data_IF_166803088540
#
_entry.id   IF_166803088540
#
_cell.length_a   1.000
_cell.length_b   1.000
_cell.length_c   1.000
_cell.angle_alpha   90.00
_cell.angle_beta   90.00
_cell.angle_gamma   90.00
#
_symmetry.space_group_name_H-M   'P 1'
#
loop_
_entity.id
_entity.type
_entity.pdbx_description
1 polymer ?
#
# COMPACT_ATOMS: atom_id res chain seq x y z
N UNK A 1 -6.10 12.41 17.59
CA UNK A 1 -6.18 13.79 16.26
C UNK A 1 -4.12 14.36 16.41
N UNK A 2 -3.71 14.13 15.63
CA UNK A 2 -2.82 14.36 15.86
C UNK A 2 -1.89 15.07 14.49
N UNK A 3 -0.69 16.00 14.18
CA UNK A 3 -0.05 16.00 13.15
C UNK A 3 1.23 15.04 12.82
N UNK A 4 0.86 14.49 11.51
CA UNK A 4 2.13 14.18 11.07
C UNK A 4 3.26 14.60 10.39
N UNK A 5 4.67 14.91 10.55
CA UNK A 5 5.54 15.15 10.10
C UNK A 5 6.43 14.65 9.27
N UNK A 6 6.34 15.23 7.87
CA UNK A 6 7.36 14.08 7.02
C UNK A 6 8.65 15.02 7.03
N UNK A 7 9.78 14.28 6.79
CA UNK A 7 10.86 15.34 6.52
C UNK A 7 11.93 14.68 6.25
N UNK A 8 13.09 14.49 5.55
CA UNK A 8 14.93 14.23 5.28
C UNK A 8 15.09 14.72 7.02
N UNK A 9 15.78 13.13 7.93
CA UNK A 9 16.70 13.07 8.57
C UNK A 9 17.80 14.11 8.68
N UNK A 10 18.24 14.73 7.35
CA UNK A 10 19.45 15.84 7.58
C UNK A 10 18.90 17.35 8.01
N UNK A 11 17.51 17.22 7.69
CA UNK A 11 16.81 18.44 8.61
C UNK A 11 16.63 18.56 9.43
N UNK A 12 16.53 17.76 10.32
CA UNK A 12 16.20 17.85 12.11
C UNK A 12 16.31 18.67 12.69
N UNK A 13 17.62 18.93 12.41
CA UNK A 13 17.86 20.41 13.22
C UNK A 13 16.92 21.59 13.48
N UNK A 14 16.35 21.86 12.09
CA UNK A 14 15.26 22.40 11.50
C UNK A 14 13.80 22.11 12.67
N UNK A 15 13.69 20.41 11.88
CA UNK A 15 12.42 20.39 12.67
C UNK A 15 11.97 20.31 14.16
N UNK A 16 13.35 20.09 15.02
CA UNK A 16 13.28 20.09 16.50
C UNK A 16 12.83 21.19 16.77
N UNK A 17 13.11 22.54 16.61
CA UNK A 17 12.38 23.83 16.26
C UNK A 17 11.50 24.06 15.74
N UNK A 18 11.00 23.57 15.37
CA UNK A 18 9.11 23.38 14.62
C UNK A 18 8.36 22.61 15.32
N UNK A 19 8.69 21.72 16.00
CA UNK A 19 7.84 20.45 16.86
C UNK A 19 8.08 21.09 18.36
N UNK A 20 9.17 22.87 18.95
CA UNK A 20 9.30 22.95 20.03
C UNK A 20 8.09 23.88 20.12
N UNK A 21 8.43 24.74 18.65
CA UNK A 21 6.93 25.99 18.77
C UNK A 21 5.93 25.04 18.03
N UNK A 22 5.44 24.40 17.61
CA UNK A 22 4.05 23.15 18.00
C UNK A 22 3.67 22.62 18.90
N UNK A 23 4.59 22.32 20.17
CA UNK A 23 4.18 22.19 21.65
C UNK A 23 4.31 23.32 22.45
N UNK A 24 4.50 24.57 21.84
CA UNK A 24 3.78 25.61 22.60
C UNK A 24 2.82 25.78 22.50
N UNK A 25 2.54 25.85 21.46
CA UNK A 25 0.99 26.11 20.24
C UNK A 25 0.09 24.92 21.03
N UNK A 26 0.25 23.72 21.61
CA UNK A 26 -0.69 23.09 22.22
C UNK A 26 -0.93 22.08 21.30
N UNK A 27 -0.31 21.92 19.88
CA UNK A 27 -0.47 21.35 18.84
C UNK A 27 -0.07 19.55 19.07
N UNK A 28 -0.85 18.89 19.07
CA UNK A 28 -0.33 17.18 19.02
C UNK A 28 0.41 17.05 18.01
N UNK A 29 1.85 16.22 17.82
CA UNK A 29 2.41 16.13 17.20
C UNK A 29 2.99 14.96 16.59
N UNK A 30 3.23 13.97 15.91
CA UNK A 30 4.09 12.51 15.59
C UNK A 30 5.27 13.18 14.65
N UNK A 31 6.46 12.61 15.41
CA UNK A 31 7.95 12.82 14.39
C UNK A 31 8.21 10.70 14.24
N UNK A 32 8.49 11.05 13.07
CA UNK A 32 9.57 9.67 12.42
C UNK A 32 10.74 9.46 13.06
N UNK A 33 10.76 9.62 14.44
CA UNK A 33 12.11 9.45 15.21
C UNK A 33 12.72 8.49 15.49
N UNK A 34 12.26 7.23 14.77
CA UNK A 34 12.91 6.42 15.29
C UNK A 34 13.39 5.16 13.94
N UNK A 35 14.11 5.08 13.61
CA UNK A 35 14.58 4.31 12.30
C UNK A 35 15.58 3.72 12.08
N UNK A 36 16.43 3.32 12.80
CA UNK A 36 17.66 2.59 12.93
C UNK A 36 17.18 1.05 11.86
N UNK A 37 18.54 0.95 10.91
CA UNK A 37 18.55 -0.29 10.40
C UNK A 37 18.15 -1.54 10.47
N UNK A 38 16.52 -1.78 9.56
CA UNK A 38 16.15 -2.88 10.11
C UNK A 38 14.93 -3.10 9.30
N UNK A 39 13.82 -4.33 9.15
CA UNK A 39 12.83 -5.33 7.98
C UNK A 39 11.68 -5.33 8.66
N UNK A 40 11.05 -4.02 9.89
CA UNK A 40 9.60 -3.48 10.81
C UNK A 40 8.94 -2.25 10.44
N UNK A 41 9.38 -1.57 9.38
CA UNK A 41 9.24 0.17 9.56
C UNK A 41 8.22 0.88 8.22
N UNK A 42 8.07 -0.14 7.63
CA UNK A 42 6.84 0.52 6.46
C UNK A 42 5.07 0.47 7.61
N UNK A 43 5.51 -0.74 8.53
CA UNK A 43 3.30 -0.69 9.21
C UNK A 43 3.32 0.94 10.06
N UNK A 44 4.54 0.87 10.86
CA UNK A 44 4.40 1.98 11.92
C UNK A 44 4.25 3.36 11.16
N UNK A 45 4.97 3.50 9.86
CA UNK A 45 4.98 4.62 9.10
C UNK A 45 3.61 5.02 8.83
N UNK A 46 2.94 3.56 8.11
CA UNK A 46 1.15 4.33 7.45
C UNK A 46 0.38 3.85 8.77
N UNK A 47 0.52 3.43 9.83
CA UNK A 47 -0.45 3.30 10.61
C UNK A 47 -0.79 5.07 11.38
N UNK A 48 0.61 5.61 11.59
CA UNK A 48 0.65 6.79 12.18
C UNK A 48 0.29 7.56 11.60
N UNK A 49 0.57 7.72 10.01
CA UNK A 49 0.39 8.69 9.16
C UNK A 49 -1.29 8.60 8.78
N UNK A 50 -2.20 7.10 9.07
CA UNK A 50 -3.47 7.14 8.88
C UNK A 50 -3.83 7.70 10.56
N UNK A 51 -3.23 7.29 11.76
CA UNK A 51 -4.06 7.87 12.79
C UNK A 51 -4.24 9.23 13.29
N UNK A 52 -3.05 10.35 12.47
CA UNK A 52 -3.28 11.50 12.07
C UNK A 52 -3.86 12.06 11.48
N UNK A 53 -4.21 13.52 11.97
CA UNK A 53 -5.06 14.22 10.85
C UNK A 53 -4.73 14.91 10.13
N UNK A 54 -3.82 15.63 10.34
CA UNK A 54 -2.83 16.43 9.40
C UNK A 54 -1.27 15.77 8.72
N UNK A 55 -1.28 16.14 7.27
CA UNK A 55 -0.26 15.92 7.16
C UNK A 55 0.75 17.14 7.03
N UNK A 56 1.69 17.18 7.26
CA UNK A 56 3.18 18.54 7.30
C UNK A 56 4.17 17.96 6.74
N UNK A 57 4.20 18.58 5.12
CA UNK A 57 5.31 18.24 4.91
C UNK A 57 7.06 19.16 4.52
N UNK A 58 8.07 18.94 5.22
CA UNK A 58 9.56 19.66 4.92
C UNK A 58 9.74 19.83 3.89
N UNK A 59 10.23 20.27 2.70
CA UNK A 59 10.53 20.51 1.74
C UNK A 59 11.62 21.00 1.61
N UNK A 60 12.39 20.10 1.51
CA UNK A 60 13.90 20.47 0.96
C UNK A 60 14.48 19.35 -0.46
N UNK A 61 15.65 19.95 -1.10
CA UNK A 61 16.06 19.30 -1.96
C UNK A 61 16.62 17.57 -1.12
N UNK A 62 16.73 17.45 0.21
CA UNK A 62 17.12 16.19 0.42
C UNK A 62 15.77 15.56 1.13
N UNK A 63 14.78 16.06 1.34
CA UNK A 63 13.52 15.21 1.42
C UNK A 63 12.96 15.04 0.26
N UNK A 64 13.17 15.66 -0.78
CA UNK A 64 12.83 15.05 -2.41
C UNK A 64 13.27 13.96 -2.37
N UNK A 65 14.81 13.64 -2.42
CA UNK A 65 15.63 12.60 -2.94
C UNK A 65 15.11 11.24 -1.76
N UNK A 66 14.55 11.68 -0.75
CA UNK A 66 14.31 10.15 0.15
C UNK A 66 12.92 9.67 -0.35
N UNK A 67 13.57 8.66 -0.44
CA UNK A 67 11.83 7.73 -0.50
C UNK A 67 11.06 7.50 0.08
N UNK A 68 11.31 7.43 1.39
CA UNK A 68 10.20 7.45 2.68
C UNK A 68 9.19 8.76 2.43
N UNK A 69 9.96 9.99 2.46
CA UNK A 69 8.55 11.06 2.04
C UNK A 69 8.19 11.22 1.12
N UNK A 70 8.86 10.93 0.00
CA UNK A 70 7.75 10.44 -1.05
C UNK A 70 7.18 9.37 -1.25
N UNK A 71 6.78 8.51 -0.61
CA UNK A 71 5.99 7.35 -0.31
C UNK A 71 4.63 7.92 0.85
N UNK A 72 5.24 8.48 2.31
CA UNK A 72 4.33 9.16 2.62
C UNK A 72 3.77 10.24 2.45
N UNK A 73 4.45 11.07 1.29
CA UNK A 73 3.29 12.30 0.63
C UNK A 73 2.58 12.06 -0.05
N UNK A 74 2.96 10.52 -1.16
CA UNK A 74 1.64 9.77 -2.14
C UNK A 74 0.93 9.17 -1.03
N UNK A 75 1.07 8.55 0.43
CA UNK A 75 -0.19 7.53 0.90
C UNK A 75 -1.08 9.15 1.14
N UNK A 76 -0.55 10.34 1.92
CA UNK A 76 -1.03 11.57 1.96
C UNK A 76 -1.94 12.07 1.47
N UNK A 77 -1.73 12.00 0.03
CA UNK A 77 -2.24 12.50 -1.22
C UNK A 77 -3.65 11.72 -1.23
N UNK A 78 -3.10 10.79 -1.43
CA UNK A 78 -4.15 9.36 -1.46
C UNK A 78 -5.36 9.22 -0.50
N UNK A 79 -4.91 9.52 0.91
CA UNK A 79 -6.21 9.82 1.83
C UNK A 79 -6.78 10.92 1.75
N UNK A 80 -6.22 12.16 0.89
CA UNK A 80 -6.95 13.33 0.78
C UNK A 80 -6.85 14.07 2.54
N UNK A 81 -5.75 13.64 3.03
CA UNK A 81 -5.49 14.46 4.40
C UNK A 81 -5.12 15.93 4.01
N UNK A 82 -5.66 17.06 4.90
CA UNK A 82 -4.93 17.99 5.12
C UNK A 82 -3.20 18.30 5.20
N UNK A 83 -2.60 18.96 3.87
CA UNK A 83 -1.45 19.18 3.54
C UNK A 83 -0.91 20.14 3.94
N UNK A 84 0.15 20.17 4.57
CA UNK A 84 0.60 21.83 5.18
C UNK A 84 1.72 21.62 4.53
N UNK A 85 2.45 22.13 3.28
CA UNK A 85 3.85 22.42 2.78
C UNK A 85 4.44 23.47 3.68
N UNK A 86 5.75 22.91 3.63
CA UNK A 86 6.96 24.00 4.27
C UNK A 86 8.36 23.82 3.88
N UNK A 87 8.00 24.96 2.87
CA UNK A 87 9.41 25.05 1.67
C UNK A 87 10.61 25.60 2.99
N UNK A 88 11.30 24.75 3.36
CA UNK A 88 12.41 24.50 3.89
C UNK A 88 14.02 25.29 2.74
N UNK A 89 14.16 24.73 1.93
CA UNK A 89 15.20 24.76 0.91
C UNK A 89 14.68 24.33 -0.55
N UNK A 90 15.30 25.15 -1.27
CA UNK A 90 14.69 24.48 -2.56
C UNK A 90 14.00 25.56 -3.41
N UNK A 91 12.86 24.57 -4.12
CA UNK A 91 12.32 24.87 -5.43
C UNK A 91 10.47 24.02 -4.50
N UNK A 92 9.41 24.36 -4.73
CA UNK A 92 7.99 23.87 -4.77
C UNK A 92 7.93 22.93 -5.24
N UNK A 93 7.13 21.54 -4.59
CA UNK A 93 6.86 20.49 -5.06
C UNK A 93 5.66 20.74 -5.94
N UNK A 94 5.63 19.92 -7.32
CA UNK A 94 4.32 19.83 -8.07
C UNK A 94 3.02 19.36 -7.26
N UNK A 95 3.34 18.26 -6.60
CA UNK A 95 2.29 17.25 -5.91
C UNK A 95 1.95 18.12 -5.53
N UNK A 96 2.32 19.00 -4.56
CA UNK A 96 1.34 19.89 -3.33
C UNK A 96 1.54 21.71 -4.58
N UNK A 97 1.43 21.45 -5.55
CA UNK A 97 1.25 22.81 -6.12
C UNK A 97 -0.05 23.70 -6.27
N UNK A 98 -1.16 22.81 -5.78
CA UNK A 98 -1.97 23.68 -5.78
C UNK A 98 -2.57 23.81 -4.13
N UNK A 99 -1.66 23.79 -3.26
CA UNK A 99 -1.81 24.09 -1.91
C UNK A 99 -0.81 25.04 -1.35
N UNK A 100 -1.36 26.05 -0.47
CA UNK A 100 -0.30 26.98 0.04
C UNK A 100 0.79 26.52 0.38
N UNK A 101 2.19 27.19 0.16
CA UNK A 101 2.97 26.24 0.90
C UNK A 101 3.25 28.14 1.52
N UNK A 102 3.91 27.65 2.88
CA UNK A 102 4.60 28.05 3.86
C UNK A 102 6.48 28.47 3.41
N UNK A 103 7.00 29.46 3.21
CA UNK A 103 8.10 29.83 3.10
C UNK A 103 8.58 30.03 4.56
N UNK A 104 10.02 29.58 4.80
CA UNK A 104 10.22 28.76 5.73
C UNK A 104 11.87 28.81 5.79
N UNK A 105 12.50 29.45 4.55
CA UNK A 105 14.00 29.67 4.23
C UNK A 105 14.37 30.10 5.07
N UNK A 106 15.58 30.24 5.20
CA UNK A 106 16.65 30.97 6.27
C UNK A 106 16.72 29.99 7.42
N UNK A 107 15.49 29.07 7.65
CA UNK A 107 15.47 28.65 8.95
C UNK A 107 14.49 29.01 10.04
N UNK A 108 13.75 30.23 9.20
CA UNK A 108 12.57 30.91 10.06
C UNK A 108 11.41 29.93 10.50
N UNK A 109 10.65 29.58 11.60
CA UNK A 109 9.35 29.51 11.89
C UNK A 109 8.13 29.90 11.38
N UNK A 110 7.06 29.08 10.66
CA UNK A 110 5.74 29.67 10.30
C UNK A 110 5.15 30.41 11.15
N UNK A 111 4.65 31.67 10.42
CA UNK A 111 4.00 32.57 11.73
C UNK A 111 2.89 32.03 12.42
N UNK A 112 2.46 32.66 13.16
CA UNK A 112 1.69 32.94 14.42
C UNK A 112 0.11 32.39 13.47
N UNK A 113 -0.18 33.07 12.75
CA UNK A 113 -1.36 32.59 11.66
C UNK A 113 -1.75 31.15 11.12
N UNK A 114 -0.12 30.14 10.84
CA UNK A 114 0.20 29.33 10.37
C UNK A 114 -0.45 28.08 11.46
N UNK A 115 -0.47 28.27 13.11
CA UNK A 115 -0.65 27.79 14.10
C UNK A 115 -1.75 27.03 13.93
N UNK A 116 -2.70 29.00 14.05
CA UNK A 116 -4.15 28.41 14.21
C UNK A 116 -5.13 28.06 12.62
N UNK A 117 -4.39 27.91 11.66
CA UNK A 117 -5.09 27.21 10.48
C UNK A 117 -4.85 25.81 11.22
N UNK A 118 -3.81 25.69 11.27
CA UNK A 118 -3.03 23.56 11.75
C UNK A 118 -4.22 23.51 12.57
N UNK A 119 -4.63 24.52 13.68
CA UNK A 119 -5.48 24.72 15.26
C UNK A 119 -6.51 23.98 14.26
N UNK A 120 -7.76 25.24 13.42
CA UNK A 120 -8.71 24.66 13.09
C UNK A 120 -8.83 23.42 12.43
N UNK A 121 -7.95 22.99 11.55
CA UNK A 121 -8.11 21.86 11.04
C UNK A 121 -8.14 20.90 11.49
N UNK A 122 -7.59 20.39 12.82
CA UNK A 122 -7.80 19.38 13.94
C UNK A 122 -8.96 20.03 15.43
N UNK A 123 -9.13 21.04 15.18
CA UNK A 123 -10.35 21.03 15.86
C UNK A 123 -11.68 21.25 15.03
N UNK A 124 -11.39 21.37 13.59
CA UNK A 124 -13.42 21.10 13.07
C UNK A 124 -13.28 19.63 13.17
N UNK A 125 -14.59 19.75 14.02
CA UNK A 125 -14.96 18.21 14.05
C UNK A 125 -15.06 18.05 12.57
N UNK A 126 -14.60 17.68 11.90
CA UNK A 126 -15.02 16.31 10.50
C UNK A 126 -16.19 15.84 11.52
N UNK A 127 -17.45 16.46 11.13
CA UNK A 127 -17.88 14.69 10.76
C UNK A 127 -17.45 14.29 9.59
N UNK A 128 -16.72 12.98 9.91
CA UNK A 128 -16.50 12.14 8.96
C UNK A 128 -17.97 11.55 9.01
N UNK A 129 -18.44 12.63 7.82
CA UNK A 129 -18.68 11.44 6.50
C UNK A 129 -17.60 10.39 6.11
N UNK A 130 -17.42 9.59 7.04
CA UNK A 130 -17.07 8.46 6.48
C UNK A 130 -17.66 8.12 5.02
N UNK A 131 -16.74 8.56 3.93
CA UNK A 131 -17.25 7.96 2.95
C UNK A 131 -16.54 6.39 3.82
N UNK A 132 -17.70 5.50 4.76
CA UNK A 132 -16.92 3.96 5.03
C UNK A 132 -15.95 3.94 3.37
N UNK A 133 -15.23 4.05 3.16
CA UNK A 133 -13.93 3.69 2.53
C UNK A 133 -14.47 1.92 2.08
N UNK A 134 -15.15 1.43 2.12
CA UNK A 134 -16.11 0.46 1.89
C UNK A 134 -15.62 0.59 -0.20
N UNK A 135 -15.28 -0.27 -0.21
CA UNK A 135 -14.12 -0.66 -1.70
C UNK A 135 -15.53 -0.75 -2.55
N UNK A 136 -16.15 -0.43 -3.35
CA UNK A 136 -17.01 -0.45 -3.90
C UNK A 136 -16.93 -1.82 -4.65
N UNK A 137 -18.00 -2.11 -4.37
CA UNK A 137 -18.16 -3.93 -4.51
C UNK A 137 -18.90 -4.56 -5.69
N UNK A 138 -18.39 -3.64 -7.19
CA UNK A 138 -19.80 -3.57 -7.94
C UNK A 138 -18.95 -4.27 -9.16
N UNK A 139 -18.98 -5.78 -8.78
CA UNK A 139 -18.54 -6.86 -9.90
C UNK A 139 -19.41 -6.36 -11.22
N UNK A 140 -18.54 -6.60 -12.52
CA UNK A 140 -19.22 -7.26 -13.71
C UNK A 140 -19.26 -8.57 -14.30
N UNK A 141 -19.13 -9.18 -13.07
CA UNK A 141 -20.01 -10.41 -13.29
C UNK A 141 -20.92 -10.69 -12.51
N UNK A 142 -21.25 -9.88 -11.08
CA UNK A 142 -22.32 -10.65 -10.42
C UNK A 142 -21.84 -11.08 -9.12
N UNK A 143 -20.95 -11.04 -9.07
CA UNK A 143 -19.96 -11.75 -7.95
C UNK A 143 -20.10 -11.11 -7.09
N UNK A 144 -20.20 -11.88 -5.73
CA UNK A 144 -20.23 -11.19 -4.57
C UNK A 144 -18.98 -11.68 -3.85
N UNK A 145 -18.34 -10.35 -3.37
CA UNK A 145 -17.24 -10.50 -2.60
C UNK A 145 -17.44 -9.72 -1.01
N UNK A 146 -18.50 -9.66 -0.49
CA UNK A 146 -18.60 -9.63 0.77
C UNK A 146 -17.81 -10.46 1.80
N UNK A 147 -17.73 -11.84 1.21
CA UNK A 147 -17.08 -12.76 2.54
C UNK A 147 -16.03 -12.46 2.38
N UNK A 148 -15.18 -12.27 1.21
CA UNK A 148 -13.87 -11.98 0.46
C UNK A 148 -13.30 -10.97 2.18
N UNK A 149 -14.27 -9.54 1.89
CA UNK A 149 -13.58 -7.95 2.50
C UNK A 149 -14.35 -8.64 4.24
N UNK A 150 -15.06 -9.36 4.80
CA UNK A 150 -15.67 -9.99 5.65
C UNK A 150 -14.26 -10.50 6.40
N UNK A 151 -13.57 -11.60 5.81
CA UNK A 151 -12.51 -12.25 6.15
C UNK A 151 -11.16 -11.15 6.30
N UNK A 152 -11.47 -10.31 5.07
CA UNK A 152 -9.76 -9.68 4.89
C UNK A 152 -9.89 -8.86 6.21
N UNK A 153 -11.00 -7.72 7.07
CA UNK A 153 -11.48 -7.46 7.24
C UNK A 153 -11.59 -7.39 9.08
N UNK A 154 -11.75 -9.06 9.49
CA UNK A 154 -11.65 -9.94 10.47
C UNK A 154 -10.05 -10.36 10.69
N UNK A 155 -9.19 -9.70 9.24
CA UNK A 155 -7.83 -10.38 9.92
C UNK A 155 -7.65 -12.15 9.60
N UNK A 156 -8.42 -12.84 8.84
CA UNK A 156 -8.47 -14.17 8.66
C UNK A 156 -7.74 -14.66 6.89
N UNK A 157 -6.40 -14.22 6.93
CA UNK A 157 -5.46 -14.06 6.07
C UNK A 157 -6.05 -14.97 5.05
N UNK A 158 -5.77 -16.32 5.80
CA UNK A 158 -5.44 -17.60 5.28
C UNK A 158 -7.05 -18.28 4.93
N UNK A 159 -8.29 -18.26 4.52
CA UNK A 159 -9.35 -18.49 5.12
C UNK A 159 -9.53 -17.26 3.79
N UNK A 160 -9.30 -15.99 3.64
CA UNK A 160 -9.44 -14.79 3.02
C UNK A 160 -8.47 -15.31 1.35
N UNK A 161 -7.35 -15.86 1.71
CA UNK A 161 -6.80 -16.81 0.66
C UNK A 161 -7.28 -17.40 -0.38
N UNK A 162 -8.23 -18.19 0.64
CA UNK A 162 -9.09 -19.14 0.00
C UNK A 162 -10.26 -18.93 -0.76
N UNK A 163 -10.56 -18.04 -0.36
CA UNK A 163 -11.69 -17.16 -0.91
C UNK A 163 -11.71 -16.40 -1.88
N UNK A 164 -10.61 -16.13 -1.97
CA UNK A 164 -9.82 -14.82 -3.31
C UNK A 164 -9.75 -16.02 -4.32
N UNK A 165 -9.42 -17.14 -3.83
CA UNK A 165 -9.07 -18.18 -5.28
C UNK A 165 -10.67 -18.15 -5.87
N UNK A 166 -11.75 -18.64 -5.12
CA UNK A 166 -12.93 -18.95 -5.17
C UNK A 166 -13.54 -17.90 -6.01
N UNK A 167 -13.51 -16.98 -5.78
CA UNK A 167 -13.85 -15.91 -6.67
C UNK A 167 -13.33 -15.49 -8.13
N UNK A 168 -12.12 -15.90 -7.88
CA UNK A 168 -11.76 -15.86 -8.85
C UNK A 168 -11.67 -16.16 -9.93
N UNK A 169 -12.18 -18.08 -9.39
CA UNK A 169 -12.89 -19.02 -10.14
C UNK A 169 -14.19 -18.40 -10.94
N UNK A 170 -14.51 -17.73 -9.96
CA UNK A 170 -16.35 -17.26 -10.24
C UNK A 170 -16.36 -16.28 -11.42
N UNK A 171 -15.34 -15.15 -10.88
CA UNK A 171 -15.34 -14.18 -12.15
C UNK A 171 -15.45 -14.45 -13.29
N UNK A 172 -14.32 -15.84 -13.63
CA UNK A 172 -13.54 -16.33 -14.86
C UNK A 172 -15.02 -17.36 -15.34
N UNK A 173 -15.87 -17.69 -14.49
CA UNK A 173 -16.66 -19.06 -15.19
C UNK A 173 -16.29 -20.06 -14.84
N UNK A 174 -15.45 -19.95 -14.10
CA UNK A 174 -14.57 -21.57 -14.23
C UNK A 174 -14.94 -22.18 -12.47
N UNK A 175 -16.39 -22.27 -12.34
CA UNK A 175 -16.85 -22.55 -10.55
C UNK A 175 -16.80 -23.83 -10.52
N UNK A 176 -17.10 -24.27 -11.33
CA UNK A 176 -17.13 -26.29 -11.26
C UNK A 176 -15.41 -26.91 -11.56
N UNK A 177 -14.43 -26.38 -11.92
CA UNK A 177 -13.53 -26.32 -12.45
C UNK A 177 -12.31 -26.31 -11.28
N UNK A 178 -12.71 -25.28 -10.50
CA UNK A 178 -12.15 -24.90 -9.45
C UNK A 178 -10.70 -24.01 -9.65
N UNK A 179 -10.18 -24.02 -10.79
CA UNK A 179 -8.85 -23.59 -11.10
C UNK A 179 -8.93 -22.73 -12.74
N UNK A 180 -8.10 -21.99 -12.66
CA UNK A 180 -8.03 -21.00 -13.55
C UNK A 180 -6.99 -21.44 -14.98
N UNK A 181 -6.87 -21.11 -16.11
CA UNK A 181 -6.11 -21.16 -16.87
C UNK A 181 -5.10 -19.78 -17.48
N UNK A 182 -4.10 -19.86 -18.23
CA UNK A 182 -3.20 -18.72 -18.56
C UNK A 182 -4.48 -17.49 -19.11
N UNK A 183 -5.32 -18.30 -20.40
CA UNK A 183 -6.75 -17.73 -21.08
C UNK A 183 -7.95 -17.06 -20.79
N UNK A 184 -7.91 -17.84 -19.36
CA UNK A 184 -9.17 -16.93 -18.24
C UNK A 184 -8.49 -15.80 -17.46
N UNK A 185 -7.23 -15.54 -17.07
CA UNK A 185 -6.77 -14.40 -16.90
C UNK A 185 -6.45 -13.31 -17.45
N UNK A 186 -6.01 -14.30 -18.84
CA UNK A 186 -5.48 -12.91 -19.97
C UNK A 186 -6.69 -12.21 -20.30
N UNK A 187 -7.95 -12.77 -20.24
CA UNK A 187 -9.49 -12.45 -20.47
C UNK A 187 -10.51 -11.74 -19.03
N UNK A 188 -9.69 -11.97 -18.21
CA UNK A 188 -10.06 -11.80 -16.44
C UNK A 188 -10.36 -10.77 -16.48
N UNK A 189 -11.86 -10.28 -15.84
CA UNK A 189 -12.55 -8.80 -15.36
C UNK A 189 -12.05 -7.91 -14.79
N UNK A 190 -11.31 -6.88 -15.72
CA UNK A 190 -10.28 -5.79 -15.26
C UNK A 190 -11.40 -5.24 -13.94
N UNK A 191 -12.70 -4.80 -13.77
CA UNK A 191 -13.67 -4.23 -12.04
C UNK A 191 -13.50 -5.12 -11.43
N UNK A 192 -13.66 -6.49 -11.51
CA UNK A 192 -13.38 -7.94 -10.41
C UNK A 192 -11.92 -8.08 -9.75
N UNK A 193 -10.91 -7.26 -10.96
CA UNK A 193 -9.71 -7.84 -10.42
C UNK A 193 -9.18 -6.72 -9.62
N UNK A 194 -10.10 -5.30 -9.58
CA UNK A 194 -9.73 -4.34 -8.91
C UNK A 194 -10.11 -4.62 -8.18
N UNK A 195 -11.38 -4.92 -7.48
CA UNK A 195 -12.11 -5.15 -6.31
C UNK A 195 -11.46 -6.02 -5.35
N UNK A 196 -10.27 -6.74 -5.99
CA UNK A 196 -9.84 -8.20 -5.05
C UNK A 196 -8.90 -7.31 -4.81
N UNK A 197 -7.85 -6.95 -5.51
CA UNK A 197 -6.76 -5.44 -5.49
C UNK A 197 -6.94 -5.11 -4.09
N UNK A 198 -8.17 -3.68 -4.06
CA UNK A 198 -8.60 -2.98 -3.65
C UNK A 198 -8.77 -3.56 -1.78
N UNK A 199 -9.26 -4.75 -2.31
CA UNK A 199 -10.16 -5.42 -0.73
C UNK A 199 -8.80 -5.85 0.20
N UNK A 200 -7.28 -6.31 -0.95
CA UNK A 200 -5.98 -6.84 0.14
C UNK A 200 -5.26 -5.57 0.35
N UNK A 201 -5.35 -4.59 -0.55
CA UNK A 201 -4.56 -3.61 -0.06
C UNK A 201 -5.42 -2.90 1.14
N UNK A 202 -6.32 -2.53 1.01
CA UNK A 202 -7.32 -1.98 2.18
C UNK A 202 -6.93 -2.56 3.37
N UNK A 203 -7.32 -3.89 3.66
CA UNK A 203 -7.31 -4.39 4.66
C UNK A 203 -5.78 -5.03 5.14
N UNK A 204 -4.71 -4.92 4.26
CA UNK A 204 -3.14 -5.72 4.91
C UNK A 204 -2.77 -4.32 4.76
N UNK A 205 -3.52 -3.03 4.82
CA UNK A 205 -2.81 -1.84 4.97
C UNK A 205 -1.38 -1.73 4.26
N UNK A 206 -2.02 -2.02 2.75
CA UNK A 206 -1.33 -1.68 1.23
C UNK A 206 -0.10 -3.02 1.49
N UNK A 207 -0.09 -4.08 2.55
CA UNK A 207 0.98 -5.07 2.74
C UNK A 207 0.98 -5.66 1.57
N UNK A 208 -0.38 -6.32 1.05
CA UNK A 208 -0.78 -7.48 0.35
C UNK A 208 -1.63 -7.08 -0.53
N UNK A 209 -1.84 -7.79 -2.13
CA UNK A 209 -2.59 -7.53 -3.13
C UNK A 209 -1.25 -7.71 -4.33
N UNK A 210 -2.17 -8.20 -5.33
CA UNK A 210 -1.83 -8.53 -6.91
C UNK A 210 -0.54 -6.75 -7.31
N UNK A 211 -1.08 -6.11 -7.16
CA UNK A 211 -0.15 -4.79 -7.26
C UNK A 211 0.69 -4.48 -6.64
N UNK A 212 1.16 -4.83 -5.17
CA UNK A 212 2.10 -4.83 -4.87
C UNK A 212 2.92 -6.18 -5.59
N UNK A 213 2.64 -7.42 -5.66
CA UNK A 213 3.14 -8.31 -6.04
C UNK A 213 3.68 -8.46 -7.52
N UNK A 214 3.12 -7.45 -8.28
CA UNK A 214 3.64 -6.90 -9.75
C UNK A 214 4.68 -6.16 -9.76
N UNK A 215 4.41 -4.67 -8.90
CA UNK A 215 5.85 -4.76 -8.42
C UNK A 215 7.06 -4.75 -7.86
N UNK A 216 6.80 -5.84 -7.50
CA UNK A 216 8.21 -6.55 -6.81
C UNK A 216 8.58 -7.23 -8.03
N UNK A 217 7.55 -8.15 -8.83
CA UNK A 217 8.31 -8.95 -9.74
C UNK A 217 8.42 -8.01 -11.47
N UNK A 218 8.10 -6.42 -11.27
CA UNK A 218 8.09 -6.12 -12.50
C UNK A 218 10.07 -5.17 -12.13
N UNK A 219 10.26 -4.48 -10.70
CA UNK A 219 11.53 -4.61 -10.07
C UNK A 219 12.51 -5.58 -10.38
N UNK A 220 12.14 -7.10 -10.50
CA UNK A 220 13.18 -7.80 -10.57
C UNK A 220 13.33 -8.30 -12.16
N UNK A 221 13.11 -6.86 -13.07
CA UNK A 221 13.02 -6.99 -14.62
C UNK A 221 11.59 -8.23 -15.15
N UNK A 222 10.49 -9.03 -14.07
CA UNK A 222 9.55 -9.53 -14.54
C UNK A 222 8.64 -8.91 -15.85
N UNK A 223 8.54 -9.83 -16.75
CA UNK A 223 7.48 -9.31 -17.67
C UNK A 223 6.46 -10.21 -18.21
N UNK A 224 5.75 -10.16 -19.21
CA UNK A 224 4.87 -11.32 -19.83
C UNK A 224 5.60 -12.28 -19.80
N UNK A 225 6.41 -12.70 -20.95
CA UNK A 225 7.37 -13.70 -21.30
C UNK A 225 8.22 -14.42 -19.78
N UNK A 226 7.67 -15.52 -19.43
CA UNK A 226 8.24 -16.19 -18.64
C UNK A 226 10.15 -16.47 -18.00
N UNK A 227 10.50 -15.49 -17.21
CA UNK A 227 11.99 -15.72 -16.91
C UNK A 227 12.09 -16.41 -15.16
N UNK A 228 12.99 -17.84 -15.65
CA UNK A 228 12.88 -18.88 -14.29
C UNK A 228 13.91 -18.10 -13.15
N UNK A 229 14.95 -17.29 -13.87
CA UNK A 229 15.71 -16.88 -12.90
C UNK A 229 15.00 -15.61 -11.70
N UNK A 230 14.25 -14.76 -12.69
CA UNK A 230 13.51 -14.12 -12.04
C UNK A 230 12.18 -14.42 -11.23
N UNK A 231 11.57 -15.58 -11.70
CA UNK A 231 10.31 -16.44 -10.77
C UNK A 231 11.20 -16.82 -9.52
N UNK A 232 12.33 -17.85 -9.50
CA UNK A 232 12.84 -17.70 -8.27
C UNK A 232 13.23 -16.49 -7.32
N UNK A 233 13.38 -15.42 -7.66
CA UNK A 233 14.19 -14.42 -7.32
C UNK A 233 12.62 -13.80 -6.74
N UNK A 234 11.80 -13.79 -7.30
CA UNK A 234 10.35 -13.03 -6.72
C UNK A 234 9.68 -14.07 -5.79
N UNK A 235 9.70 -15.29 -5.93
CA UNK A 235 9.19 -16.46 -5.14
C UNK A 235 10.22 -16.37 -3.66
N UNK A 236 11.57 -16.04 -3.65
CA UNK A 236 12.18 -15.59 -2.41
C UNK A 236 12.01 -14.42 -1.71
N UNK A 237 11.27 -13.71 -2.69
CA UNK A 237 11.37 -11.81 -2.51
C UNK A 237 9.97 -11.75 -2.05
N UNK A 238 8.78 -12.29 -1.99
CA UNK A 238 7.44 -12.49 -1.80
C UNK A 238 7.27 -13.57 -0.84
N UNK A 239 8.26 -15.01 -0.20
CA UNK A 239 8.19 -15.48 0.91
C UNK A 239 8.06 -16.77 0.73
N UNK A 240 7.85 -16.98 -0.55
CA UNK A 240 7.39 -18.30 -0.58
C UNK A 240 8.03 -19.35 -1.62
N UNK A 241 10.00 -18.96 -0.59
CA UNK A 241 9.86 -20.17 -0.67
C UNK A 241 11.27 -19.98 0.82
N UNK A 242 11.82 -21.17 1.27
CA UNK A 242 12.86 -21.01 2.12
C UNK A 242 14.47 -22.02 1.74
N UNK A 243 15.33 -21.65 2.06
CA UNK A 243 16.39 -22.81 1.99
C UNK A 243 16.34 -22.83 0.38
N UNK A 244 16.11 -21.83 -0.24
CA UNK A 244 15.50 -22.53 -1.86
C UNK A 244 14.56 -23.23 -2.38
N UNK A 245 13.95 -24.05 -1.48
CA UNK A 245 12.79 -24.80 -1.61
C UNK A 245 11.45 -24.24 -1.62
N UNK A 246 10.69 -24.06 -2.54
CA UNK A 246 9.39 -23.43 -3.05
C UNK A 246 8.03 -24.36 -1.37
N UNK A 247 7.60 -23.38 -0.92
CA UNK A 247 6.70 -23.92 0.20
C UNK A 247 5.57 -24.30 0.02
N UNK A 248 4.96 -24.75 0.63
CA UNK A 248 4.08 -25.70 0.52
C UNK A 248 2.43 -24.94 1.00
N UNK A 249 1.55 -24.44 0.34
CA UNK A 249 0.27 -23.85 1.10
C UNK A 249 0.29 -23.42 3.07
N UNK A 250 0.32 -24.80 3.38
CA UNK A 250 0.56 -25.04 4.91
C UNK A 250 1.50 -24.26 5.48
N UNK A 251 3.00 -24.08 4.85
CA UNK A 251 3.74 -23.96 5.29
C UNK A 251 4.05 -22.34 5.62
N UNK A 252 3.00 -21.52 4.97
CA UNK A 252 2.98 -19.90 4.23
C UNK A 252 2.51 -19.34 5.20
N UNK A 253 3.21 -17.99 5.80
CA UNK A 253 2.32 -17.07 6.86
C UNK A 253 1.77 -16.41 6.21
N UNK A 254 0.20 -17.42 7.25
CA UNK A 254 -0.91 -16.19 7.14
C UNK A 254 -0.92 -15.22 8.03
N UNK A 255 -0.21 -14.40 8.54
CA UNK A 255 -0.20 -13.28 9.32
C UNK A 255 -0.34 -12.20 8.60
N UNK A 256 -0.62 -11.14 9.60
CA UNK A 256 -0.31 -9.72 8.83
C UNK A 256 1.16 -9.42 8.88
N UNK A 257 2.07 -9.75 9.89
CA UNK A 257 3.17 -9.80 9.61
C UNK A 257 4.15 -10.87 8.67
N UNK A 258 3.58 -11.52 7.68
CA UNK A 258 4.33 -12.05 6.53
C UNK A 258 5.02 -10.91 5.90
N UNK A 259 5.84 -11.10 4.82
CA UNK A 259 6.56 -10.12 4.09
C UNK A 259 5.87 -9.52 3.05
N UNK A 260 6.21 -8.47 2.43
CA UNK A 260 5.19 -7.26 1.67
C UNK A 260 5.20 -8.16 0.27
N UNK A 261 3.62 -8.67 -0.20
CA UNK A 261 3.41 -9.18 -1.54
C UNK A 261 3.03 -10.79 -1.15
N UNK A 262 3.73 -10.98 0.18
CA UNK A 262 3.43 -12.52 0.30
C UNK A 262 2.20 -12.99 0.08
N UNK A 263 0.82 -12.57 0.29
CA UNK A 263 -0.52 -12.32 -0.17
C UNK A 263 -1.39 -11.60 -1.23
N UNK A 264 -2.52 -12.02 -2.11
CA UNK A 264 -2.80 -13.23 -1.46
C UNK A 264 -1.76 -14.60 -2.46
N UNK A 265 -1.52 -15.57 -2.30
CA UNK A 265 -0.75 -16.72 -2.51
C UNK A 265 -1.42 -17.56 -3.62
N UNK A 266 -2.49 -17.16 -4.68
CA UNK A 266 -3.02 -17.94 -5.25
C UNK A 266 -2.30 -18.15 -6.54
N UNK A 267 -2.29 -19.66 -6.97
CA UNK A 267 -1.44 -19.94 -7.47
C UNK A 267 -0.43 -21.10 -7.45
N UNK A 268 0.34 -21.28 -5.90
CA UNK A 268 1.45 -21.79 -5.40
C UNK A 268 0.82 -23.55 -5.37
N UNK A 269 -0.38 -24.30 -5.28
CA UNK A 269 -0.71 -25.24 -5.18
C UNK A 269 -1.49 -25.91 -4.08
N UNK A 270 -0.94 -27.10 -3.69
CA UNK A 270 -2.46 -28.26 -4.15
C UNK A 270 -3.94 -28.24 -2.96
N UNK A 271 -3.89 -27.12 -1.84
CA UNK A 271 -4.95 -27.58 -0.95
C UNK A 271 -6.13 -26.54 -0.99
N UNK A 272 -7.30 -27.54 -1.14
CA UNK A 272 -8.26 -27.01 -2.01
C UNK A 272 -8.70 -26.87 -3.14
N UNK A 273 -8.83 -27.46 -4.34
CA UNK A 273 -9.45 -27.67 -5.42
C UNK A 273 -8.60 -26.97 -6.77
N UNK A 274 -8.02 -26.22 -6.53
CA UNK A 274 -7.27 -25.85 -7.35
C UNK A 274 -5.69 -26.19 -7.97
N UNK A 275 -6.34 -26.81 -9.05
CA UNK A 275 -4.88 -27.72 -10.26
C UNK A 275 -4.63 -26.41 -11.00
N UNK A 276 -3.80 -25.65 -10.81
CA UNK A 276 -2.90 -25.46 -12.20
C UNK A 276 -2.25 -26.43 -12.68
N UNK A 277 -2.04 -26.64 -13.70
CA UNK A 277 -1.11 -27.53 -14.36
C UNK A 277 0.15 -27.51 -14.17
N UNK A 278 0.96 -28.80 -13.69
CA UNK A 278 2.34 -28.53 -13.28
C UNK A 278 3.06 -28.25 -14.23
N UNK A 279 3.08 -28.10 -15.61
CA UNK A 279 4.02 -27.73 -16.68
C UNK A 279 3.72 -25.87 -16.44
N UNK A 280 2.86 -25.62 -15.98
CA UNK A 280 2.64 -23.77 -16.68
C UNK A 280 2.47 -22.69 -15.44
N UNK A 281 2.79 -23.30 -13.90
CA UNK A 281 2.53 -22.21 -12.87
C UNK A 281 3.39 -20.86 -12.96
N UNK A 282 4.33 -21.21 -13.66
CA UNK A 282 5.48 -20.31 -14.12
C UNK A 282 4.47 -18.99 -15.10
N UNK A 283 3.40 -19.65 -15.82
CA UNK A 283 3.00 -18.74 -16.77
C UNK A 283 1.79 -18.28 -16.64
N UNK A 284 1.60 -18.73 -15.30
CA UNK A 284 0.35 -17.83 -14.60
C UNK A 284 0.32 -16.46 -13.93
N UNK A 285 1.27 -16.24 -13.54
CA UNK A 285 1.76 -15.25 -12.25
C UNK A 285 2.13 -14.08 -13.54
N UNK A 286 3.03 -14.13 -14.26
CA UNK A 286 3.45 -13.23 -15.56
C UNK A 286 2.19 -12.60 -16.19
N UNK A 287 1.40 -13.83 -16.94
CA UNK A 287 -0.08 -13.44 -16.82
C UNK A 287 -0.78 -12.50 -16.31
N UNK A 288 -0.79 -12.34 -15.12
CA UNK A 288 -1.38 -12.20 -14.14
C UNK A 288 -0.87 -10.49 -14.04
N UNK A 289 0.48 -10.85 -13.96
CA UNK A 289 1.16 -9.51 -13.92
C UNK A 289 0.81 -8.04 -14.81
N UNK A 290 0.50 -9.03 -16.25
CA UNK A 290 0.44 -8.44 -17.22
C UNK A 290 -1.12 -7.64 -17.65
N UNK A 291 -1.79 -8.85 -16.56
CA UNK A 291 -3.52 -8.33 -16.52
C UNK A 291 -3.71 -7.43 -15.85
N UNK A 292 -2.72 -6.94 -14.74
CA UNK A 292 -2.94 -5.63 -14.08
C UNK A 292 -2.42 -4.76 -14.24
N UNK A 293 -1.61 -4.74 -15.45
CA UNK A 293 -0.69 -3.28 -16.41
C UNK A 293 -1.88 -3.12 -17.28
N UNK A 294 -2.45 -4.24 -18.01
CA UNK A 294 -3.67 -3.87 -18.99
C UNK A 294 -4.84 -3.25 -18.03
N UNK A 295 -5.22 -3.66 -17.14
CA UNK A 295 -6.31 -3.19 -16.24
C UNK A 295 -6.02 -1.60 -15.26
N UNK A 296 -4.72 -0.80 -15.73
CA UNK A 296 -4.14 0.33 -14.97
C UNK A 296 -4.47 0.04 -13.67
N UNK A 297 -3.69 -1.36 -12.65
CA UNK A 297 -3.67 -1.54 -11.52
C UNK A 297 -2.16 -1.97 -11.52
#
# INVERSE_FOLDING_TARGET
MSIFISYSRQDQAYVNKLVEALTKHELPWWLDNKIDYGDKWPRVIEENLRKSQVFMLVMSPRSKNSHWVNCELALALELKKPIFPLLLEGSRWLEVGIIQTVDIQGGKLPPASFFDRVRSELGSEFTVRSPRNEVELKSKRGINYTKLRDLLASGKWKEADEETGKVMCQAAGRTSSGWLRIEDIDSFPCEDLRIINQLWLHYSNGNFGFSIQKEIYESLGGKREYNEEIWQEFGDSVGWKEGGNWLNRHNLNFSQNAVQGHLPAFGLGKSIGLIIIPTKKNFFFSSLAQRLVNCSI
#
